data_IF_884045178896
#
_entry.id   IF_884045178896
#
_cell.length_a   1.000
_cell.length_b   1.000
_cell.length_c   1.000
_cell.angle_alpha   90.00
_cell.angle_beta   90.00
_cell.angle_gamma   90.00
#
_symmetry.space_group_name_H-M   'P 1'
#
loop_
_entity.id
_entity.type
_entity.pdbx_description
1 polymer ?
#
# COMPACT_ATOMS: atom_id res chain seq x y z
N UNK A 1 -6.49 12.64 7.83
CA UNK A 1 -7.04 12.06 8.40
C UNK A 1 -8.26 11.78 8.22
N UNK A 2 -9.33 11.11 7.34
CA UNK A 2 -10.74 10.93 6.84
C UNK A 2 -11.44 9.98 8.18
N UNK A 3 -11.90 11.46 9.28
CA UNK A 3 -12.72 12.02 9.73
C UNK A 3 -14.11 11.31 9.61
N UNK A 4 -14.39 9.95 10.17
CA UNK A 4 -16.02 9.39 9.75
C UNK A 4 -16.15 8.16 8.97
N UNK A 5 -14.72 7.04 8.86
CA UNK A 5 -15.18 5.88 8.77
C UNK A 5 -15.06 5.46 7.46
N UNK A 6 -13.50 6.01 6.64
CA UNK A 6 -13.13 5.48 5.85
C UNK A 6 -13.67 3.62 4.90
N UNK A 7 -13.86 3.31 4.41
CA UNK A 7 -13.56 2.06 4.09
C UNK A 7 -11.99 1.65 3.25
N UNK A 8 -11.51 1.23 3.88
CA UNK A 8 -10.01 0.27 3.15
C UNK A 8 -10.57 -1.04 2.45
N UNK A 9 -9.69 -0.79 1.28
CA UNK A 9 -9.62 -2.28 0.27
C UNK A 9 -8.06 -2.56 0.04
N UNK A 10 -7.96 -3.38 -0.27
CA UNK A 10 -7.18 -4.17 -1.02
C UNK A 10 -6.71 -4.82 -2.42
N UNK A 11 -5.56 -5.15 -2.95
CA UNK A 11 -5.80 -5.62 -4.39
C UNK A 11 -6.10 -7.26 -4.40
N UNK A 12 -6.08 -7.56 -3.25
CA UNK A 12 -6.73 -9.03 -2.74
C UNK A 12 -7.95 -9.17 -2.93
N UNK A 13 -8.72 -8.20 -2.77
CA UNK A 13 -10.28 -8.14 -2.74
C UNK A 13 -10.96 -8.24 -1.51
N UNK A 14 -10.05 -7.88 -0.64
CA UNK A 14 -10.44 -7.81 1.24
C UNK A 14 -10.80 -6.51 1.42
N UNK A 15 -11.48 -6.17 2.08
CA UNK A 15 -12.47 -5.30 2.70
C UNK A 15 -12.56 -5.07 3.95
N UNK A 16 -12.26 -4.03 4.81
CA UNK A 16 -12.16 -3.58 6.24
C UNK A 16 -11.08 -3.52 6.66
N UNK A 17 -10.67 -2.93 8.12
CA UNK A 17 -10.08 -2.61 8.73
C UNK A 17 -9.05 -3.95 9.27
N UNK A 18 -9.70 -5.44 9.43
CA UNK A 18 -9.66 -6.49 9.76
C UNK A 18 -8.89 -7.28 9.31
N UNK A 19 -9.59 -7.71 7.34
CA UNK A 19 -8.90 -8.17 6.39
C UNK A 19 -7.87 -7.32 5.95
N UNK A 20 -7.78 -6.04 6.06
CA UNK A 20 -6.82 -5.81 5.25
C UNK A 20 -5.32 -5.54 6.42
N UNK A 21 -6.06 -5.77 7.22
CA UNK A 21 -4.27 -5.26 8.42
C UNK A 21 -3.41 -6.54 8.27
N UNK A 22 -2.48 -5.80 8.53
CA UNK A 22 -1.31 -7.31 7.98
C UNK A 22 -0.82 -8.85 6.94
N UNK A 23 -2.24 -8.02 6.30
CA UNK A 23 -2.26 -8.36 4.30
C UNK A 23 -1.19 -8.00 3.50
N UNK A 24 -0.36 -8.80 3.15
CA UNK A 24 0.50 -8.67 2.24
C UNK A 24 -0.40 -8.23 0.72
N UNK A 25 -0.30 -6.99 -0.31
CA UNK A 25 -0.80 -6.11 -1.13
C UNK A 25 -0.27 -5.79 -2.00
N UNK A 26 -0.79 -5.98 -3.10
CA UNK A 26 0.16 -4.82 -4.35
C UNK A 26 -0.32 -3.75 -4.06
N UNK A 27 -1.56 -3.13 -3.36
CA UNK A 27 -1.90 -1.90 -3.44
C UNK A 27 -3.12 -1.87 -2.08
N UNK A 28 -3.49 -0.58 -1.50
CA UNK A 28 -4.07 -0.98 -0.15
C UNK A 28 -4.95 1.02 -0.41
N UNK A 29 -6.22 0.93 -0.12
CA UNK A 29 -7.27 1.92 -0.44
C UNK A 29 -7.82 2.29 0.58
N UNK A 30 -8.07 3.78 1.28
CA UNK A 30 -8.92 4.18 1.89
C UNK A 30 -9.56 5.35 1.11
N UNK A 31 -10.88 5.06 1.10
CA UNK A 31 -11.73 5.99 0.67
C UNK A 31 -12.93 6.39 1.73
N UNK A 32 -13.65 7.41 2.30
CA UNK A 32 -14.05 7.67 2.64
C UNK A 32 -15.01 8.87 2.10
N UNK A 33 -15.74 9.46 3.21
CA UNK A 33 -16.74 10.65 2.73
C UNK A 33 -16.21 12.26 3.71
N UNK A 34 -16.11 13.10 2.88
CA UNK A 34 -16.06 14.61 3.40
C UNK A 34 -17.56 15.32 2.66
N UNK A 35 -18.15 15.82 2.89
CA UNK A 35 -19.48 16.92 2.80
C UNK A 35 -19.92 16.19 1.46
N UNK A 36 -20.60 15.20 1.53
CA UNK A 36 -21.56 14.43 0.59
C UNK A 36 -20.41 14.21 -0.38
N UNK A 37 -19.32 14.22 -0.43
CA UNK A 37 -18.07 13.31 -1.92
C UNK A 37 -16.88 12.16 -1.11
N UNK A 38 -17.05 11.72 -2.21
CA UNK A 38 -16.17 10.83 -1.74
C UNK A 38 -14.65 11.03 -2.08
N UNK A 39 -13.63 10.50 -1.34
CA UNK A 39 -12.23 11.29 -1.12
C UNK A 39 -11.71 9.96 -0.51
N UNK A 40 -10.28 9.70 -1.45
CA UNK A 40 -9.08 8.79 -0.63
C UNK A 40 -8.11 9.06 -1.48
N UNK A 41 -7.02 8.24 -1.01
CA UNK A 41 -5.90 7.60 -1.34
C UNK A 41 -5.70 6.35 -1.44
N UNK A 42 -5.02 5.79 -2.89
CA UNK A 42 -4.59 5.00 -2.96
C UNK A 42 -3.01 4.68 -2.48
N UNK A 43 -2.33 3.73 -2.06
CA UNK A 43 -0.97 3.56 -2.19
C UNK A 43 -0.57 2.22 -2.66
N UNK A 44 0.48 2.32 -3.83
CA UNK A 44 0.52 1.22 -4.48
C UNK A 44 2.38 1.25 -4.53
N UNK A 45 2.65 -0.16 -4.24
CA UNK A 45 3.79 -1.25 -4.01
C UNK A 45 4.57 -0.86 -5.21
N UNK A 46 5.88 -1.08 -5.15
CA UNK A 46 6.63 -1.48 -6.54
C UNK A 46 7.10 -2.48 -6.68
N UNK A 47 6.68 -3.44 -7.61
CA UNK A 47 7.65 -4.67 -7.74
C UNK A 47 8.98 -4.53 -7.45
N UNK A 48 9.89 -3.90 -7.52
CA UNK A 48 11.23 -4.07 -7.73
C UNK A 48 11.55 -3.58 -6.08
N UNK A 49 10.45 -2.91 -5.26
CA UNK A 49 11.08 -3.11 -4.17
C UNK A 49 11.11 -4.34 -3.01
N UNK A 50 11.63 -4.22 -2.11
CA UNK A 50 12.01 -5.43 -1.23
C UNK A 50 11.08 -5.99 -0.57
N UNK A 51 10.67 -7.18 -0.12
CA UNK A 51 9.76 -7.78 0.06
C UNK A 51 8.24 -7.55 -0.48
N UNK A 52 7.83 -6.87 -1.78
CA UNK A 52 7.02 -6.81 -2.78
C UNK A 52 6.36 -8.31 -2.84
N UNK A 53 4.66 -8.47 -2.67
CA UNK A 53 4.00 -7.37 -2.07
C UNK A 53 4.43 -6.88 -0.61
N UNK A 54 4.20 -5.23 -0.05
CA UNK A 54 4.39 -5.21 1.08
C UNK A 54 3.13 -5.62 2.34
N UNK A 55 3.78 -5.82 3.43
CA UNK A 55 2.43 -5.91 4.23
C UNK A 55 1.74 -4.13 4.73
N UNK A 56 0.62 -4.44 4.88
CA UNK A 56 0.00 -2.76 5.35
C UNK A 56 -0.53 -3.03 6.54
N UNK A 57 -0.15 -1.58 7.50
CA UNK A 57 -0.16 -1.23 8.19
C UNK A 57 -1.56 -0.34 8.84
N UNK A 58 -2.92 -1.06 8.80
CA UNK A 58 -3.90 0.05 8.74
C UNK A 58 -4.85 0.21 9.87
N UNK A 59 -5.47 1.35 9.90
CA UNK A 59 -6.56 1.39 11.34
C UNK A 59 -8.01 2.65 11.16
N UNK A 60 -8.59 2.04 11.67
CA UNK A 60 -9.88 3.04 11.78
C UNK A 60 -10.36 4.67 11.74
N UNK A 61 -8.83 5.17 11.88
CA UNK A 61 -8.68 6.44 11.72
C UNK A 61 -8.23 6.71 10.55
N UNK A 62 -7.78 5.85 9.62
CA UNK A 62 -7.30 5.98 8.19
C UNK A 62 -6.18 6.08 7.95
N UNK A 63 -5.08 5.33 8.87
CA UNK A 63 -4.04 5.13 8.87
C UNK A 63 -3.65 3.89 7.60
N UNK A 64 -3.09 4.50 6.57
CA UNK A 64 -2.45 3.15 5.63
C UNK A 64 -0.88 3.35 5.95
N UNK A 65 -0.30 2.72 6.11
CA UNK A 65 1.53 2.40 5.90
C UNK A 65 1.92 0.48 5.37
N UNK A 66 2.63 1.81 4.37
CA UNK A 66 3.46 0.28 3.77
C UNK A 66 4.41 -0.23 5.06
N UNK A 67 4.16 -2.00 5.46
CA UNK A 67 5.78 -2.41 6.20
C UNK A 67 6.41 -3.37 5.77
N UNK A 68 7.32 -3.22 4.88
CA UNK A 68 8.14 -3.61 3.74
C UNK A 68 8.89 -5.16 5.01
N UNK A 69 9.04 -4.58 6.47
CA UNK A 69 9.78 -5.64 7.45
C UNK A 69 8.29 -6.36 8.17
N UNK A 70 7.19 -6.30 7.88
CA UNK A 70 6.36 -6.74 8.75
C UNK A 70 5.84 -7.97 9.02
N UNK A 71 6.62 -8.73 8.73
CA UNK A 71 6.42 -10.50 8.50
C UNK A 71 6.12 -11.00 10.24
N UNK A 72 7.40 -10.36 11.03
CA UNK A 72 6.97 -10.68 12.57
C UNK A 72 5.94 -10.25 13.44
N UNK A 73 5.96 -9.33 13.15
CA UNK A 73 4.44 -8.39 13.14
C UNK A 73 3.53 -9.32 13.34
N UNK A 74 2.95 -8.92 12.16
CA UNK A 74 1.73 -9.86 11.37
C UNK A 74 1.53 -11.67 11.52
N UNK A 75 2.83 -11.94 11.55
CA UNK A 75 2.31 -13.72 11.55
C UNK A 75 3.32 -14.04 12.53
N UNK A 76 3.86 -13.64 13.16
CA UNK A 76 4.56 -13.92 14.53
C UNK A 76 6.02 -14.19 14.10
N UNK A 77 7.05 -14.27 15.66
CA UNK A 77 8.44 -14.08 15.25
C UNK A 77 8.61 -15.61 14.66
N UNK A 78 7.99 -16.69 14.62
CA UNK A 78 8.32 -17.88 14.25
C UNK A 78 8.11 -17.97 12.78
N UNK A 79 7.98 -16.80 11.72
CA UNK A 79 7.17 -17.18 10.47
C UNK A 79 8.19 -17.13 9.54
N UNK A 80 9.42 -16.63 10.27
CA UNK A 80 10.73 -16.00 9.23
C UNK A 80 11.08 -15.36 8.27
N UNK A 81 11.90 -14.81 7.79
CA UNK A 81 11.87 -13.65 6.50
C UNK A 81 11.18 -12.28 7.26
N UNK A 82 11.19 -11.25 6.61
CA UNK A 82 10.79 -9.97 6.93
C UNK A 82 12.00 -9.40 7.48
N UNK A 83 13.26 -9.83 8.01
CA UNK A 83 14.28 -9.40 8.61
C UNK A 83 15.20 -9.32 7.60
N UNK A 84 16.27 -7.53 7.09
CA UNK A 84 17.05 -7.28 6.05
C UNK A 84 17.82 -6.65 6.85
N UNK A 85 19.19 -7.16 6.77
CA UNK A 85 20.72 -6.59 7.00
C UNK A 85 20.69 -5.56 6.08
N UNK A 86 21.41 -4.49 6.20
CA UNK A 86 21.81 -3.50 5.74
C UNK A 86 23.02 -3.43 5.66
N UNK A 87 24.22 -3.46 4.95
CA UNK A 87 25.74 -3.46 5.03
C UNK A 87 26.20 -1.90 4.94
N UNK A 88 27.05 -1.47 5.45
CA UNK A 88 27.58 -0.04 5.59
C UNK A 88 27.93 -0.02 4.37
N UNK A 89 27.79 1.70 3.91
CA UNK A 89 27.45 2.16 2.46
C UNK A 89 26.43 1.75 1.53
N UNK A 90 25.58 0.47 2.01
CA UNK A 90 24.63 -0.21 1.05
C UNK A 90 23.41 1.27 0.90
N UNK A 91 22.69 0.98 -0.25
CA UNK A 91 21.68 2.06 -0.74
C UNK A 91 20.68 1.09 -0.67
N UNK A 92 19.42 1.28 0.28
CA UNK A 92 17.84 0.83 -0.48
C UNK A 92 17.24 1.46 -0.90
N UNK A 93 16.63 1.76 -2.21
CA UNK A 93 15.61 2.57 -2.65
C UNK A 93 13.93 2.18 -2.89
N UNK A 94 13.45 2.58 -1.94
CA UNK A 94 11.63 2.12 -1.72
C UNK A 94 11.15 2.79 -2.80
N UNK A 95 9.91 2.34 -3.46
CA UNK A 95 9.25 3.32 -4.58
C UNK A 95 7.39 3.07 -4.17
N UNK A 96 6.97 4.34 -3.85
CA UNK A 96 5.45 3.77 -3.65
C UNK A 96 5.02 5.38 -4.71
N UNK A 97 3.89 4.72 -5.18
CA UNK A 97 2.48 5.69 -5.96
C UNK A 97 1.80 5.89 -4.74
N UNK A 98 1.32 7.29 -4.56
CA UNK A 98 0.23 7.61 -4.02
C UNK A 98 -0.68 7.74 -4.74
N UNK A 99 -2.03 7.85 -5.17
CA UNK A 99 -2.81 8.44 -6.00
C UNK A 99 -4.20 8.92 -5.01
N UNK A 100 -4.02 10.63 -5.17
CA UNK A 100 -5.81 10.62 -4.30
C UNK A 100 -6.47 11.32 -5.42
N UNK A 101 -7.93 10.62 -4.87
CA UNK A 101 -9.00 10.06 -5.88
C UNK A 101 -10.13 10.72 -5.01
N UNK A 102 -11.21 11.61 -5.93
CA UNK A 102 -12.11 12.41 -5.18
C UNK A 102 -13.47 11.59 -5.79
N UNK A 103 -12.98 10.14 -5.96
CA UNK A 103 -14.56 9.25 -6.16
C UNK A 103 -13.98 7.75 -5.58
N UNK A 104 -14.69 6.75 -5.44
CA UNK A 104 -14.48 5.17 -5.18
C UNK A 104 -13.72 4.33 -6.35
N UNK A 105 -12.50 4.92 -7.04
CA UNK A 105 -12.14 3.97 -7.61
C UNK A 105 -12.21 2.50 -7.30
N UNK A 106 -12.47 1.88 -8.86
CA UNK A 106 -12.48 0.54 -8.83
C UNK A 106 -11.11 -0.46 -9.35
N UNK A 107 -11.69 -1.75 -8.61
CA UNK A 107 -9.85 -2.34 -8.26
C UNK A 107 -9.34 -1.92 -9.72
N UNK A 108 -10.11 -2.58 -10.75
CA UNK A 108 -9.85 -2.26 -12.42
C UNK A 108 -8.74 -0.92 -12.50
N UNK A 109 -9.61 -0.37 -12.10
CA UNK A 109 -8.63 1.24 -12.26
C UNK A 109 -7.24 1.45 -11.36
N UNK A 110 -7.39 1.31 -10.37
CA UNK A 110 -6.12 0.78 -9.78
C UNK A 110 -5.24 0.19 -10.40
N UNK A 111 -5.41 -1.01 -10.75
CA UNK A 111 -4.48 -1.90 -11.22
C UNK A 111 -4.05 -1.25 -12.43
N UNK A 112 -4.40 -0.56 -13.13
CA UNK A 112 -3.82 0.16 -14.10
C UNK A 112 -3.07 1.27 -13.71
N UNK A 113 -3.60 2.27 -12.82
CA UNK A 113 -2.17 2.90 -12.30
C UNK A 113 -1.24 2.45 -11.32
N UNK A 114 -1.37 0.72 -11.27
CA UNK A 114 0.01 0.12 -10.55
C UNK A 114 0.82 0.00 -12.00
N UNK A 115 0.18 -0.42 -13.29
CA UNK A 115 0.79 -0.68 -14.29
C UNK A 115 1.41 0.10 -14.94
N UNK A 116 1.22 1.12 -14.94
CA UNK A 116 1.63 2.38 -15.46
C UNK A 116 2.70 3.30 -14.89
N UNK A 117 2.68 2.47 -13.18
CA UNK A 117 3.56 3.11 -12.23
C UNK A 117 5.19 2.22 -12.74
N UNK A 118 4.69 0.90 -13.07
CA UNK A 118 5.91 -0.04 -13.13
C UNK A 118 6.35 0.44 -14.85
N UNK A 119 5.66 1.13 -15.52
CA UNK A 119 6.05 1.11 -17.38
C UNK A 119 6.92 2.74 -16.93
N UNK A 120 6.51 3.38 -16.14
CA UNK A 120 6.88 4.45 -16.16
C UNK A 120 8.08 4.96 -15.21
N UNK A 121 9.22 4.17 -14.55
CA UNK A 121 10.06 4.17 -14.34
C UNK A 121 11.69 3.58 -15.72
N UNK A 122 10.96 4.35 -16.09
CA UNK A 122 12.46 4.56 -17.40
C UNK A 122 12.25 5.75 -17.59
N UNK A 123 13.26 6.60 -17.01
CA UNK A 123 13.19 7.98 -16.97
C UNK A 123 14.42 8.26 -18.21
N UNK A 124 14.55 8.37 -19.01
CA UNK A 124 16.18 8.71 -19.86
C UNK A 124 15.78 10.30 -19.30
N UNK A 125 17.48 10.65 -19.22
CA UNK A 125 18.15 12.13 -18.62
C UNK A 125 18.74 11.71 -20.03
N UNK A 126 18.18 12.99 -21.12
CA UNK A 126 19.39 13.32 -21.98
C UNK A 126 20.14 14.08 -21.25
#
# INVERSE_FOLDING_TARGET
>A
AVRGGGIVRNANGEQGVEDCRGASAAWCDCTGQIEDRFVGVSLIDCPSNVSYPTFWNVDADGLIAANPFGVSSFLGEDAGGGTRTFERDEVAMFRYRMVVHDSAPTADEIMRLSECFTQSLEIHVD
#
